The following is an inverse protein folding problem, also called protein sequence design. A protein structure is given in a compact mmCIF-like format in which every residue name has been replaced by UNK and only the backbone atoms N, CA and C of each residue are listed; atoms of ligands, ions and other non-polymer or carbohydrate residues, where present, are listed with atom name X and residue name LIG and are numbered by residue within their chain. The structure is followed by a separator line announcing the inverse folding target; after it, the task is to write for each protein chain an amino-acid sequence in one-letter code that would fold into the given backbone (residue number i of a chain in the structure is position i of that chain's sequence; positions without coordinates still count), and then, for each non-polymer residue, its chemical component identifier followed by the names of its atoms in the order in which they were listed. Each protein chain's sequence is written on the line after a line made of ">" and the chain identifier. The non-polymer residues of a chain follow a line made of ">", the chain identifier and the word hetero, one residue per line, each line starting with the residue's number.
data_IF_436680647715
#
_entry.id   IF_436680647715
#
_cell.length_a   1.000
_cell.length_b   1.000
_cell.length_c   1.000
_cell.angle_alpha   90.00
_cell.angle_beta   90.00
_cell.angle_gamma   90.00
#
_symmetry.space_group_name_H-M   'P 1'
#
loop_
_entity.id
_entity.type
_entity.pdbx_description
1 polymer ?
#
# COMPACT_ATOMS: atom_id res chain seq x y z
N UNK A 1 -20.21 -2.09 9.12
CA UNK A 1 -19.38 -2.84 10.33
C UNK A 1 -18.77 -3.67 9.62
N UNK A 2 -17.26 -3.77 9.79
CA UNK A 2 -16.91 -4.59 9.74
C UNK A 2 -17.12 -5.72 10.32
N UNK A 3 -17.23 -7.02 9.22
CA UNK A 3 -16.42 -8.39 10.02
C UNK A 3 -15.35 -8.27 10.38
N UNK A 4 -14.96 -8.82 11.82
CA UNK A 4 -13.82 -9.17 11.97
C UNK A 4 -13.48 -10.73 11.79
N UNK A 5 -13.40 -11.16 10.73
CA UNK A 5 -13.04 -12.72 10.55
C UNK A 5 -11.59 -12.79 11.13
N UNK A 6 -11.47 -14.37 12.08
CA UNK A 6 -10.51 -14.53 12.38
C UNK A 6 -9.86 -15.61 11.65
N UNK A 7 -8.90 -15.28 11.15
CA UNK A 7 -7.95 -16.24 9.93
C UNK A 7 -6.89 -17.44 10.59
N UNK A 8 -7.24 -18.82 10.29
CA UNK A 8 -5.58 -19.05 10.82
C UNK A 8 -5.09 -19.82 10.05
N UNK A 9 -3.75 -19.97 9.88
CA UNK A 9 -2.63 -20.78 8.49
C UNK A 9 -2.21 -21.90 9.18
N UNK A 10 -2.33 -22.61 8.73
CA UNK A 10 -2.10 -23.71 9.21
C UNK A 10 -0.97 -24.48 7.80
N UNK A 11 0.72 -25.37 8.15
CA UNK A 11 0.97 -25.92 7.43
C UNK A 11 0.37 -27.62 7.42
N UNK A 12 0.46 -27.87 6.19
CA UNK A 12 -0.02 -29.44 5.81
C UNK A 12 1.25 -29.78 4.78
N UNK A 13 1.62 -31.42 4.82
CA UNK A 13 2.58 -31.40 3.95
C UNK A 13 2.14 -31.81 2.38
N UNK A 14 2.75 -31.73 1.33
CA UNK A 14 2.22 -32.19 0.31
C UNK A 14 2.43 -33.09 -0.41
N UNK A 15 1.75 -33.50 -1.31
CA UNK A 15 1.19 -35.10 -1.69
C UNK A 15 1.10 -35.88 -0.33
N UNK A 16 0.70 -36.19 0.45
CA UNK A 16 -0.22 -37.23 1.14
C UNK A 16 -1.60 -37.52 1.32
N UNK A 17 -2.23 -37.49 0.31
CA UNK A 17 -3.55 -38.23 -0.04
C UNK A 17 -4.51 -36.97 0.40
N UNK A 18 -4.50 -35.78 0.53
CA UNK A 18 -5.32 -34.90 1.09
C UNK A 18 -6.01 -34.11 0.15
N UNK A 19 -7.24 -34.61 -0.32
CA UNK A 19 -8.01 -33.92 -1.85
C UNK A 19 -8.18 -32.95 -2.17
N UNK A 20 -7.96 -32.46 -1.24
CA UNK A 20 -8.52 -30.72 -1.03
C UNK A 20 -7.29 -30.23 -1.31
N UNK A 21 -6.40 -30.57 -0.71
CA UNK A 21 -4.76 -29.96 -1.06
C UNK A 21 -4.02 -30.35 -2.83
N UNK A 22 -4.53 -31.54 -3.09
CA UNK A 22 -4.12 -32.53 -4.14
C UNK A 22 -4.92 -31.15 -5.21
N UNK A 23 -5.95 -31.29 -5.08
CA UNK A 23 -7.10 -30.17 -6.05
C UNK A 23 -6.40 -29.19 -6.11
N UNK A 24 -6.15 -28.44 -5.07
CA UNK A 24 -5.74 -26.94 -5.38
C UNK A 24 -3.99 -27.12 -5.94
N UNK A 25 -3.29 -27.84 -5.83
CA UNK A 25 -1.86 -28.42 -6.18
C UNK A 25 -2.63 -28.43 -7.90
N UNK A 26 -2.97 -29.15 -8.14
CA UNK A 26 -3.87 -29.48 -9.91
C UNK A 26 -4.23 -28.34 -10.37
N UNK A 27 -4.97 -27.27 -9.92
CA UNK A 27 -5.51 -26.21 -10.27
C UNK A 27 -3.88 -25.58 -10.38
N UNK A 28 -3.20 -25.47 -9.52
CA UNK A 28 -2.57 -24.32 -9.51
C UNK A 28 -1.69 -24.54 -10.62
N UNK A 29 -1.26 -25.90 -10.88
CA UNK A 29 -0.22 -26.37 -11.82
C UNK A 29 -1.39 -26.35 -13.16
N UNK A 30 -2.50 -26.22 -13.93
CA UNK A 30 -3.22 -26.08 -14.62
C UNK A 30 -2.95 -24.37 -15.27
N UNK A 31 -3.29 -23.24 -14.01
CA UNK A 31 -3.15 -22.28 -13.71
C UNK A 31 -1.83 -21.24 -14.60
N UNK A 32 -0.42 -22.46 -14.99
CA UNK A 32 0.53 -21.95 -15.19
C UNK A 32 0.64 -21.89 -16.92
N UNK A 33 -0.05 -23.11 -17.32
CA UNK A 33 -0.47 -23.30 -19.12
C UNK A 33 -1.23 -22.29 -19.71
N UNK A 34 -2.10 -21.80 -18.82
CA UNK A 34 -3.32 -20.82 -18.92
C UNK A 34 -2.59 -19.53 -19.38
N UNK A 35 -3.50 -19.32 -20.99
CA UNK A 35 -3.09 -17.81 -21.04
C UNK A 35 -3.59 -16.72 -20.50
N UNK A 36 -2.89 -15.92 -19.69
CA UNK A 36 -2.91 -14.45 -18.86
C UNK A 36 -3.76 -13.76 -19.54
N UNK A 37 -5.28 -13.63 -19.57
CA UNK A 37 -5.81 -12.33 -20.05
C UNK A 37 -5.63 -11.19 -19.02
N UNK A 38 -4.78 -10.30 -19.65
CA UNK A 38 -4.40 -9.23 -19.07
C UNK A 38 -5.74 -8.07 -18.32
N UNK A 39 -6.86 -8.99 -18.09
CA UNK A 39 -7.91 -8.34 -18.07
C UNK A 39 -7.98 -7.75 -16.08
N UNK A 40 -6.77 -8.40 -15.50
CA UNK A 40 -6.65 -7.32 -14.21
C UNK A 40 -6.19 -6.16 -14.44
N UNK A 41 -6.96 -5.25 -14.35
CA UNK A 41 -6.98 -3.40 -13.88
C UNK A 41 -5.98 -3.49 -12.76
N UNK A 42 -4.72 -3.57 -12.57
CA UNK A 42 -4.26 -3.23 -11.59
C UNK A 42 -4.64 -2.25 -10.53
N UNK A 43 -5.18 -2.75 -9.39
CA UNK A 43 -6.68 -1.92 -9.15
C UNK A 43 -5.39 -0.40 -8.06
N UNK A 44 -5.53 0.66 -8.56
CA UNK A 44 -5.49 0.97 -8.48
C UNK A 44 -4.88 2.05 -7.16
N UNK A 45 -5.87 1.11 -6.12
CA UNK A 45 -5.22 1.29 -4.35
C UNK A 45 -3.48 0.63 -4.34
N UNK A 46 -3.23 -0.58 -5.21
CA UNK A 46 -2.03 -0.78 -5.36
C UNK A 46 -0.85 0.17 -5.54
N UNK A 47 -1.52 0.79 -6.48
CA UNK A 47 -0.36 1.98 -7.21
C UNK A 47 -0.08 3.54 -6.43
N UNK A 48 -1.26 3.42 -5.36
CA UNK A 48 -1.90 4.98 -4.37
C UNK A 48 -0.73 4.76 -3.38
N UNK A 49 -0.57 3.93 -2.85
CA UNK A 49 0.54 3.98 -1.92
C UNK A 49 2.20 4.04 -2.58
N UNK A 50 2.34 3.40 -3.52
CA UNK A 50 3.68 3.78 -4.58
C UNK A 50 3.68 4.85 -4.66
N UNK A 51 2.99 5.70 -5.52
CA UNK A 51 2.82 7.66 -5.87
C UNK A 51 2.63 7.85 -4.27
N UNK A 52 1.92 7.93 -3.38
CA UNK A 52 2.32 8.87 -2.33
C UNK A 52 3.24 9.05 -1.76
N UNK A 53 3.98 7.08 -1.75
CA UNK A 53 5.65 7.06 -1.31
C UNK A 53 6.47 8.11 -1.79
N UNK A 54 6.35 8.23 -3.26
CA UNK A 54 7.25 9.28 -4.37
C UNK A 54 7.13 10.42 -4.43
N UNK A 55 6.17 11.30 -3.67
CA UNK A 55 5.39 12.21 -3.68
C UNK A 55 5.63 13.04 -2.09
N UNK A 56 5.84 11.74 -1.47
CA UNK A 56 6.44 12.11 0.15
C UNK A 56 7.93 12.19 0.24
N UNK A 57 8.67 11.64 -1.01
CA UNK A 57 10.06 11.89 -0.51
C UNK A 57 10.63 13.27 -1.80
N UNK A 58 9.77 13.44 -2.59
CA UNK A 58 9.96 14.85 -3.60
C UNK A 58 10.00 15.86 -2.15
N UNK A 59 8.61 15.77 -1.79
CA UNK A 59 8.45 16.93 -0.31
C UNK A 59 9.63 16.97 0.30
N UNK A 60 9.78 15.51 0.90
CA UNK A 60 11.22 15.91 1.95
C UNK A 60 12.19 16.29 1.28
N UNK A 61 12.32 15.69 0.01
CA UNK A 61 13.66 16.36 -0.39
C UNK A 61 13.71 17.84 -0.40
N UNK A 62 12.70 18.53 -0.82
CA UNK A 62 12.63 20.12 -1.56
C UNK A 62 12.43 20.69 0.13
N UNK A 63 11.82 20.10 1.20
CA UNK A 63 11.90 21.04 2.21
C UNK A 63 13.59 20.39 2.98
N UNK A 64 14.22 19.43 2.86
CA UNK A 64 15.54 19.56 3.30
C UNK A 64 16.23 20.61 2.68
N UNK A 65 15.86 21.07 1.67
CA UNK A 65 16.74 22.41 1.01
C UNK A 65 16.35 23.68 1.86
N UNK A 66 15.07 23.62 2.01
CA UNK A 66 14.98 25.27 2.98
C UNK A 66 15.54 25.44 4.35
N UNK A 67 17.22 24.95 4.34
CA UNK A 67 17.95 25.51 5.59
C UNK A 67 18.15 26.70 6.46
N UNK A 68 17.08 27.92 5.77
CA UNK A 68 16.98 29.21 6.85
C UNK A 68 15.32 29.35 7.33
N UNK A 69 14.58 27.95 7.10
CA UNK A 69 13.36 28.17 7.53
C UNK A 69 13.18 27.62 9.02
N UNK A 70 12.47 28.38 9.90
CA UNK A 70 12.78 28.23 11.33
C UNK A 70 11.63 26.70 11.55
N UNK A 71 10.63 26.77 10.74
CA UNK A 71 9.89 25.32 11.11
C UNK A 71 10.49 24.58 10.41
N UNK A 72 11.50 24.38 9.54
CA UNK A 72 12.60 23.16 9.57
C UNK A 72 13.13 22.86 10.36
N UNK A 73 13.51 23.56 11.06
CA UNK A 73 14.92 23.68 12.51
C UNK A 73 13.60 23.11 13.22
N UNK A 74 12.75 23.21 13.35
CA UNK A 74 11.80 22.62 14.47
C UNK A 74 11.02 21.18 13.78
N UNK A 75 10.88 21.33 12.70
CA UNK A 75 10.51 19.82 12.22
C UNK A 75 11.26 19.35 10.61
N UNK A 76 12.25 18.83 10.91
CA UNK A 76 12.77 18.37 9.99
C UNK A 76 12.18 16.81 9.20
N UNK A 77 11.69 15.99 9.66
CA UNK A 77 10.74 15.10 8.84
C UNK A 77 9.32 15.34 9.20
N UNK A 78 8.74 15.66 7.78
CA UNK A 78 7.62 15.89 7.17
C UNK A 78 6.81 14.55 7.19
N UNK A 79 7.14 13.24 7.57
CA UNK A 79 6.71 12.14 7.35
C UNK A 79 5.97 11.60 9.12
N UNK A 80 6.26 12.71 9.46
CA UNK A 80 5.94 12.52 11.45
C UNK A 80 4.41 13.27 11.26
N UNK A 81 4.24 14.14 10.39
CA UNK A 81 2.92 14.79 10.79
C UNK A 81 1.44 13.44 10.03
N UNK A 82 1.78 12.29 10.02
CA UNK A 82 0.71 11.25 8.87
C UNK A 82 -0.14 10.31 10.41
N UNK A 83 0.43 11.11 11.38
CA UNK A 83 0.01 9.82 12.47
C UNK A 83 -1.31 10.42 13.04
N UNK A 84 -1.69 11.44 11.91
CA UNK A 84 -3.45 12.15 12.16
C UNK A 84 -4.25 11.31 11.00
N UNK A 85 -5.02 10.30 11.81
CA UNK A 85 -6.16 9.64 11.51
C UNK A 85 -6.61 9.60 9.74
N UNK A 86 -5.64 7.99 9.09
CA UNK A 86 -5.71 8.43 7.95
C UNK A 86 -7.33 7.75 6.82
N UNK A 87 -8.41 8.03 8.59
CA UNK A 87 -9.60 8.00 8.42
C UNK A 87 -9.84 8.98 7.34
N UNK A 88 -9.49 9.85 7.62
CA UNK A 88 -9.90 11.15 6.66
C UNK A 88 -9.38 11.50 5.08
N UNK A 89 -8.67 10.90 5.07
CA UNK A 89 -8.03 10.48 3.47
C UNK A 89 -9.06 10.85 2.52
N UNK A 90 -10.31 10.06 2.80
CA UNK A 90 -11.39 9.71 1.45
C UNK A 90 -12.25 10.95 1.17
N UNK A 91 -12.02 11.74 2.18
CA UNK A 91 -13.41 13.26 1.68
C UNK A 91 -12.33 14.37 1.31
N UNK A 92 -11.58 14.51 0.45
CA UNK A 92 -10.84 15.93 -0.01
C UNK A 92 -10.48 15.50 -1.60
N UNK A 93 -10.47 15.65 -2.22
CA UNK A 93 -10.10 15.88 -3.81
C UNK A 93 -8.65 16.52 -4.03
N UNK A 94 -8.75 17.26 -3.04
CA UNK A 94 -7.44 18.41 -3.02
C UNK A 94 -6.27 18.74 -1.55
N UNK A 95 -5.54 18.49 -1.81
CA UNK A 95 -4.54 19.05 -0.85
C UNK A 95 -3.84 20.51 -1.46
N UNK A 96 -4.68 21.68 -0.75
CA UNK A 96 -4.17 23.00 -1.50
C UNK A 96 -3.23 23.59 -0.05
N UNK A 97 -2.05 23.50 -0.62
CA UNK A 97 -1.21 24.64 0.03
C UNK A 97 -0.92 25.61 1.65
N UNK A 98 0.23 25.22 1.63
CA UNK A 98 0.74 26.19 2.74
C UNK A 98 2.19 27.25 1.65
N UNK A 99 1.65 27.79 0.70
CA UNK A 99 2.37 29.00 0.38
C UNK A 99 2.38 30.12 1.42
N UNK A 100 3.63 30.57 1.39
CA UNK A 100 3.96 31.51 2.62
C UNK A 100 4.68 30.71 3.49
N UNK A 101 5.88 30.97 3.55
CA UNK A 101 7.03 31.34 4.23
C UNK A 101 8.47 30.77 4.19
#
# INVERSE_FOLDING_TARGET
>A
MALRTKVVLVWIPSHVGIPGNEKVDELAKLALNQEIHDDKQVIWSDLKLKVNTYLEQLWQTDWDTKVNNKLHEIRPNLKERLNYDERLCEQTPYRPFMDHA
#
